data_IF_022955877835
#
_entry.id   IF_022955877835
#
_cell.length_a   1.000
_cell.length_b   1.000
_cell.length_c   1.000
_cell.angle_alpha   90.00
_cell.angle_beta   90.00
_cell.angle_gamma   90.00
#
_symmetry.space_group_name_H-M   'P 1'
#
loop_
_entity.id
_entity.type
_entity.pdbx_description
1 polymer ?
#
# COMPACT_ATOMS: atom_id res chain seq x y z
N UNK A 1 -12.96 2.68 -7.99
CA UNK A 1 -11.99 1.91 -8.26
C UNK A 1 -12.47 0.44 -8.44
N UNK A 2 -12.62 -0.36 -9.73
CA UNK A 2 -13.14 -1.94 -9.76
C UNK A 2 -11.75 -2.23 -9.49
N UNK A 3 -11.33 -3.39 -8.72
CA UNK A 3 -9.90 -3.84 -8.30
C UNK A 3 -10.49 -5.28 -8.64
N UNK A 4 -9.57 -5.98 -9.52
CA UNK A 4 -9.98 -7.42 -9.99
C UNK A 4 -9.41 -8.45 -8.56
N UNK A 5 -9.99 -9.27 -8.73
CA UNK A 5 -9.58 -10.06 -7.48
C UNK A 5 -7.96 -10.61 -7.46
N UNK A 6 -7.10 -10.46 -8.16
CA UNK A 6 -5.52 -10.71 -8.29
C UNK A 6 -4.85 -9.80 -7.80
N UNK A 7 -5.72 -8.36 -8.21
CA UNK A 7 -5.31 -6.99 -7.36
C UNK A 7 -5.20 -6.67 -5.79
N UNK A 8 -6.18 -7.08 -5.69
CA UNK A 8 -6.59 -7.49 -3.59
C UNK A 8 -5.81 -8.34 -2.91
N UNK A 9 -5.74 -9.47 -3.73
CA UNK A 9 -4.50 -10.32 -3.38
C UNK A 9 -3.03 -10.06 -3.13
N UNK A 10 -2.83 -9.17 -4.04
CA UNK A 10 -1.83 -8.52 -4.30
C UNK A 10 -1.36 -7.41 -3.21
N UNK A 11 -2.58 -6.43 -2.95
CA UNK A 11 -2.54 -5.68 -1.82
C UNK A 11 -2.76 -6.24 -0.56
N UNK A 12 -3.17 -6.99 -0.37
CA UNK A 12 -3.01 -8.04 0.52
C UNK A 12 -1.79 -8.30 1.46
N UNK A 13 -0.86 -8.84 0.29
CA UNK A 13 0.47 -9.75 0.76
C UNK A 13 1.40 -8.24 0.86
N UNK A 14 1.11 -7.11 0.00
CA UNK A 14 2.23 -5.88 0.49
C UNK A 14 2.01 -5.58 1.66
N UNK A 15 0.74 -5.44 2.30
CA UNK A 15 -0.61 -5.17 3.73
C UNK A 15 0.45 -5.76 4.55
N UNK A 16 0.61 -7.33 4.05
CA UNK A 16 1.06 -8.02 5.24
C UNK A 16 2.98 -7.77 5.60
N UNK A 17 3.47 -7.85 4.20
CA UNK A 17 4.95 -7.63 4.27
C UNK A 17 4.95 -6.34 5.33
N UNK A 18 4.17 -4.80 5.04
CA UNK A 18 4.61 -3.96 5.25
C UNK A 18 4.56 -3.65 6.81
N UNK A 19 3.37 -4.45 7.25
CA UNK A 19 3.09 -4.70 8.65
C UNK A 19 4.19 -5.49 9.67
N UNK A 20 4.66 -6.27 8.48
CA UNK A 20 5.40 -7.06 9.49
C UNK A 20 6.72 -5.96 9.87
N UNK A 21 6.94 -5.52 8.83
CA UNK A 21 8.53 -4.10 9.23
C UNK A 21 8.05 -3.35 10.19
N UNK A 22 7.12 -2.84 10.03
CA UNK A 22 6.35 -1.88 10.42
C UNK A 22 6.42 -2.34 12.33
N UNK A 23 5.88 -3.25 12.22
CA UNK A 23 5.87 -3.88 13.85
C UNK A 23 7.37 -4.26 14.57
N UNK A 24 8.03 -4.65 13.67
CA UNK A 24 9.38 -5.20 14.34
C UNK A 24 10.30 -3.52 14.48
N UNK A 25 9.79 -2.53 13.91
CA UNK A 25 10.16 -1.00 14.35
C UNK A 25 9.28 -0.38 15.59
N UNK A 26 8.49 -0.99 15.93
CA UNK A 26 7.33 -0.40 16.42
C UNK A 26 6.15 0.15 16.66
N UNK A 27 6.16 0.53 15.18
CA UNK A 27 5.54 1.24 14.86
C UNK A 27 3.86 0.48 14.30
N UNK A 28 2.94 1.47 14.19
CA UNK A 28 1.46 0.72 14.21
C UNK A 28 1.47 0.21 12.35
N UNK A 29 0.54 -0.45 12.88
CA UNK A 29 0.12 -1.51 11.37
C UNK A 29 -0.84 -0.46 11.05
N UNK A 30 -0.31 -0.35 9.18
CA UNK A 30 -1.40 0.33 8.31
C UNK A 30 -2.42 -0.32 7.64
N UNK A 31 -3.39 0.10 7.36
CA UNK A 31 -4.88 -0.12 7.06
C UNK A 31 -4.48 -0.19 5.53
N UNK A 32 -5.53 -0.93 4.90
CA UNK A 32 -5.73 -0.86 3.28
C UNK A 32 -5.67 0.33 2.97
N UNK A 33 -6.66 1.21 3.44
CA UNK A 33 -7.10 2.33 2.82
C UNK A 33 -5.53 3.32 2.99
N UNK A 34 -4.76 3.39 3.89
CA UNK A 34 -3.79 4.02 3.99
C UNK A 34 -2.36 3.72 3.46
N UNK A 35 -2.65 2.31 2.89
CA UNK A 35 -1.23 1.49 1.47
C UNK A 35 -2.01 2.18 0.51
N UNK A 36 -3.52 1.92 0.43
CA UNK A 36 -3.79 2.59 -0.90
C UNK A 36 -4.22 3.84 -1.38
N UNK A 37 -4.02 4.77 -0.78
CA UNK A 37 -3.76 6.35 -0.22
C UNK A 37 -2.27 6.64 -0.91
N UNK A 38 -1.48 5.92 0.09
CA UNK A 38 0.22 6.20 -0.61
C UNK A 38 0.64 6.03 -1.60
N UNK A 39 -0.32 4.62 -1.88
CA UNK A 39 0.08 4.66 -3.48
C UNK A 39 -0.61 5.43 -4.38
N UNK A 40 -1.61 5.66 -4.48
CA UNK A 40 -2.25 6.81 -5.53
C UNK A 40 -1.48 8.26 -5.16
N UNK A 41 -1.10 7.90 -4.30
CA UNK A 41 -0.29 9.68 -4.07
C UNK A 41 1.02 9.62 -5.14
N UNK A 42 1.78 8.51 -4.37
CA UNK A 42 3.10 8.19 -5.02
C UNK A 42 2.97 8.28 -6.79
N UNK A 43 2.13 7.29 -7.69
CA UNK A 43 1.55 7.44 -8.90
C UNK A 43 0.81 8.79 -9.18
N UNK A 44 0.53 9.46 -8.73
CA UNK A 44 -0.20 10.66 -9.04
C UNK A 44 1.01 11.96 -8.94
N UNK A 45 1.79 11.86 -8.39
CA UNK A 45 3.10 12.74 -7.97
C UNK A 45 4.41 11.91 -9.15
N UNK A 46 4.20 11.10 -9.33
CA UNK A 46 5.15 10.46 -10.70
C UNK A 46 4.93 10.96 -11.93
N UNK A 47 3.76 11.44 -12.02
CA UNK A 47 3.65 12.39 -13.21
C UNK A 47 4.59 13.75 -13.07
N UNK A 48 5.24 13.87 -11.71
CA UNK A 48 5.87 15.34 -11.97
C UNK A 48 7.40 14.94 -12.21
N UNK A 49 7.59 13.74 -12.52
CA UNK A 49 9.54 13.42 -12.87
C UNK A 49 9.65 12.88 -14.44
N UNK A 50 8.71 13.51 -15.35
CA UNK A 50 9.66 13.30 -16.86
C UNK A 50 9.31 15.22 -17.54
#
# INVERSE_FOLDING_TARGET
>A
MNINTETREILRNYRAVINVRRRDMGQKPLTTAQIVDEICDFVANQQAVF
#
